data_IF_026981642330
#
_entry.id   IF_026981642330
#
_cell.length_a   1.000
_cell.length_b   1.000
_cell.length_c   1.000
_cell.angle_alpha   90.00
_cell.angle_beta   90.00
_cell.angle_gamma   90.00
#
_symmetry.space_group_name_H-M   'P 1'
#
loop_
_entity.id
_entity.type
_entity.pdbx_description
1 polymer ?
#
# COMPACT_ATOMS: atom_id res chain seq x y z
N UNK A 1 -0.70 -6.03 -14.55
CA UNK A 1 -0.20 -4.91 -14.24
C UNK A 1 0.23 -4.45 -13.39
N UNK A 2 0.93 -3.20 -12.65
CA UNK A 2 2.00 -2.75 -12.02
C UNK A 2 0.81 -1.69 -11.79
N UNK A 3 0.37 -0.83 -10.36
CA UNK A 3 0.05 0.67 -10.01
C UNK A 3 0.42 0.90 -9.21
N UNK A 4 0.99 2.63 -9.21
CA UNK A 4 1.58 3.12 -8.21
C UNK A 4 0.19 3.82 -7.04
N UNK A 5 0.18 4.17 -6.24
CA UNK A 5 -0.34 4.77 -5.62
C UNK A 5 0.34 5.68 -4.36
N UNK A 6 0.56 7.18 -4.75
CA UNK A 6 0.95 7.99 -4.16
C UNK A 6 0.33 8.34 -2.86
N UNK A 7 0.41 8.54 -1.40
CA UNK A 7 0.03 8.19 -0.46
C UNK A 7 0.97 8.81 0.44
N UNK A 8 1.90 9.78 0.08
CA UNK A 8 2.77 10.73 0.64
C UNK A 8 2.21 11.87 1.11
N UNK A 9 2.31 12.69 2.81
CA UNK A 9 1.97 13.76 3.70
C UNK A 9 0.26 13.58 4.05
N UNK A 10 -0.17 12.37 3.38
CA UNK A 10 -1.83 11.72 4.05
C UNK A 10 -1.82 11.22 5.27
N UNK A 11 -2.39 11.90 6.22
CA UNK A 11 -2.67 11.14 7.91
C UNK A 11 -4.01 9.55 7.33
N UNK A 12 -3.28 9.50 8.62
CA UNK A 12 -4.42 7.86 8.69
C UNK A 12 -5.37 8.32 8.85
N UNK A 13 -6.70 7.67 8.39
CA UNK A 13 -6.54 6.29 7.52
C UNK A 13 -6.57 6.38 5.91
N UNK A 14 -6.48 7.88 5.52
CA UNK A 14 -6.24 7.81 4.15
C UNK A 14 -5.53 7.14 3.07
N UNK A 15 -3.96 6.74 4.08
CA UNK A 15 -3.32 5.87 3.23
C UNK A 15 -3.93 4.41 2.70
N UNK A 16 -4.59 3.96 4.33
CA UNK A 16 -5.61 2.66 4.34
C UNK A 16 -6.16 2.69 3.31
N UNK A 17 -7.35 3.98 3.24
CA UNK A 17 -8.80 4.47 2.58
C UNK A 17 -7.95 4.28 0.51
N UNK A 18 -6.70 4.83 0.25
CA UNK A 18 -6.60 4.79 -1.16
C UNK A 18 -6.13 3.46 -1.46
N UNK A 19 -5.54 2.33 -0.69
CA UNK A 19 -5.29 1.19 -0.81
C UNK A 19 -6.18 0.61 -0.85
N UNK A 20 -7.49 0.55 -0.49
CA UNK A 20 -8.25 -0.74 -0.48
C UNK A 20 -9.34 -0.01 -1.82
N UNK A 21 -9.25 1.49 -1.96
CA UNK A 21 -10.06 1.87 -3.34
C UNK A 21 -8.86 0.73 -4.59
N UNK A 22 -7.91 0.93 -4.44
CA UNK A 22 -7.11 0.65 -5.80
C UNK A 22 -7.13 -0.84 -5.65
N UNK A 23 -6.80 -1.55 -4.44
CA UNK A 23 -7.50 -2.87 -4.67
C UNK A 23 -8.75 -3.48 -4.92
N UNK A 24 -9.95 -2.43 -5.27
CA UNK A 24 -11.47 -3.07 -5.76
C UNK A 24 -11.24 -2.05 -7.40
N UNK A 25 -10.55 -1.93 -7.28
CA UNK A 25 -10.13 -1.48 -9.11
C UNK A 25 -9.78 -2.16 -9.83
N UNK A 26 -8.78 -2.66 -9.15
CA UNK A 26 -7.72 -3.46 -9.71
C UNK A 26 -8.06 -5.12 -9.93
N UNK A 27 -8.29 -5.21 -8.82
CA UNK A 27 -8.88 -6.68 -8.06
C UNK A 27 -7.73 -7.97 -8.08
N UNK A 28 -6.70 -7.90 -8.89
CA UNK A 28 -5.51 -9.03 -8.46
C UNK A 28 -4.45 -7.76 -9.02
N UNK A 29 -3.24 -8.96 -9.45
CA UNK A 29 -2.00 -8.08 -9.99
C UNK A 29 -0.82 -7.25 -8.87
N UNK A 30 -0.13 -6.07 -9.15
CA UNK A 30 0.85 -5.85 -8.14
C UNK A 30 -0.06 -4.11 -8.25
N UNK A 31 0.26 -3.80 -6.53
CA UNK A 31 0.19 -2.43 -6.40
C UNK A 31 1.52 -2.00 -5.57
N UNK A 32 2.00 -0.59 -5.69
CA UNK A 32 3.37 -0.11 -5.01
C UNK A 32 2.18 1.09 -4.46
N UNK A 33 2.54 1.13 -3.06
CA UNK A 33 1.83 2.04 -2.20
C UNK A 33 3.05 3.01 -1.59
N UNK A 34 2.76 4.42 -1.73
CA UNK A 34 4.15 5.43 -1.05
C UNK A 34 3.41 5.68 -0.03
N UNK A 35 4.36 5.66 1.26
CA UNK A 35 3.70 6.07 2.37
C UNK A 35 5.22 6.95 3.04
N UNK A 36 4.56 7.70 4.28
CA UNK A 36 6.18 8.47 4.53
C UNK A 36 5.49 8.32 5.76
N UNK A 37 5.20 7.58 6.62
CA UNK A 37 5.09 7.21 8.13
C UNK A 37 5.08 5.62 8.42
N UNK A 38 5.75 5.50 9.84
CA UNK A 38 6.12 3.89 10.44
C UNK A 38 4.35 3.32 10.28
N UNK A 39 3.45 4.77 10.90
CA UNK A 39 2.21 3.80 11.48
C UNK A 39 1.19 4.04 9.98
N UNK A 40 1.34 4.61 8.83
CA UNK A 40 1.30 4.39 8.22
C UNK A 40 1.40 3.24 7.00
N UNK A 41 2.39 2.58 6.61
CA UNK A 41 2.96 1.56 6.75
C UNK A 41 2.34 0.45 6.68
N UNK A 42 2.25 0.32 8.50
CA UNK A 42 1.84 -0.86 8.72
C UNK A 42 0.42 -1.09 8.81
N UNK A 43 -0.26 0.35 8.83
CA UNK A 43 -1.72 0.21 8.35
C UNK A 43 -1.64 -0.30 6.61
N UNK A 44 -1.35 -0.27 6.00
CA UNK A 44 -1.66 -0.73 4.82
C UNK A 44 -1.17 -1.66 4.70
N UNK A 45 0.03 -2.57 5.45
CA UNK A 45 0.45 -3.75 5.00
C UNK A 45 -0.72 -4.97 5.93
N UNK A 46 -0.91 -4.21 6.90
CA UNK A 46 -2.72 -5.24 7.39
C UNK A 46 -3.27 -4.65 6.56
N UNK A 47 -3.68 -4.01 5.83
CA UNK A 47 -5.32 -3.74 4.95
C UNK A 47 -4.89 -4.74 4.01
N UNK A 48 -4.00 -4.55 3.24
CA UNK A 48 -3.72 -5.56 1.80
C UNK A 48 -3.89 -6.99 2.53
N UNK A 49 -3.38 -7.25 3.44
CA UNK A 49 -3.72 -8.51 4.49
C UNK A 49 -4.48 -9.16 4.28
N UNK A 50 -5.49 -8.62 4.66
CA UNK A 50 -7.03 -8.66 5.61
C UNK A 50 -7.70 -8.46 4.25
N UNK A 51 -7.53 -8.15 2.51
CA UNK A 51 -8.15 -8.83 1.64
C UNK A 51 -7.71 -9.83 0.64
N UNK A 52 -6.83 -10.63 1.48
CA UNK A 52 -5.66 -11.49 0.42
C UNK A 52 -4.68 -11.21 -0.33
N UNK A 53 -4.53 -10.07 0.00
CA UNK A 53 -3.24 -9.79 -1.03
C UNK A 53 -1.69 -9.80 -0.07
N UNK A 54 -0.95 -10.03 -1.01
CA UNK A 54 0.58 -10.58 0.22
C UNK A 54 1.32 -9.01 -0.34
N UNK A 55 1.98 -9.06 0.81
CA UNK A 55 3.24 -7.82 1.18
C UNK A 55 4.50 -8.37 0.66
N UNK A 56 4.95 -8.12 -1.11
CA UNK A 56 5.44 -8.47 -0.72
C UNK A 56 7.13 -8.10 -0.76
N UNK A 57 7.20 -6.84 -0.47
CA UNK A 57 8.08 -5.69 -0.05
C UNK A 57 7.85 -4.68 0.54
N UNK A 58 8.93 -4.43 1.48
CA UNK A 58 8.82 -3.01 2.42
C UNK A 58 9.84 -2.27 2.26
N UNK A 59 10.15 -1.13 1.16
CA UNK A 59 11.21 -0.84 0.74
C UNK A 59 11.56 0.99 1.16
N UNK A 60 12.37 1.01 2.58
CA UNK A 60 12.83 2.32 2.49
C UNK A 60 13.53 3.18 2.32
N UNK A 61 13.19 4.41 1.51
CA UNK A 61 13.93 5.22 0.87
C UNK A 61 14.02 6.39 1.32
N UNK A 62 14.95 7.25 1.87
CA UNK A 62 15.06 8.09 3.10
C UNK A 62 13.73 8.38 4.17
N UNK A 63 12.92 9.44 4.04
CA UNK A 63 11.54 9.42 4.73
C UNK A 63 10.57 8.88 4.08
N UNK A 64 10.48 7.88 2.70
CA UNK A 64 9.24 7.15 2.70
C UNK A 64 9.44 5.44 2.58
N UNK A 65 8.21 4.69 2.31
CA UNK A 65 8.45 3.84 2.12
C UNK A 65 7.69 2.96 1.33
N UNK A 66 8.21 2.22 0.35
CA UNK A 66 7.87 1.58 -0.98
C UNK A 66 7.20 0.48 -0.38
N UNK A 67 5.99 0.01 -0.64
CA UNK A 67 5.21 -0.76 -0.12
C UNK A 67 4.75 -2.03 -1.27
N UNK A 68 5.59 -2.95 -1.94
CA UNK A 68 4.87 -3.56 -3.04
C UNK A 68 4.04 -4.67 -3.03
N UNK A 69 2.33 -4.59 -2.71
CA UNK A 69 1.70 -5.59 -2.21
C UNK A 69 1.44 -6.55 -3.48
N UNK A 70 0.71 -7.65 -3.58
CA UNK A 70 0.94 -8.59 -5.21
C UNK A 70 -0.70 -9.45 -4.51
N UNK A 71 -1.23 -9.95 -5.71
CA UNK A 71 -2.46 -10.85 -5.61
C UNK A 71 -3.08 -11.63 -7.03
N UNK A 72 -2.36 -13.20 -6.45
CA UNK A 72 -2.82 -13.49 -8.09
C UNK A 72 -4.04 -13.60 -8.57
#
# INVERSE_FOLDING_TARGET
MSTTVDARGLSCPQPVLMTMDEIKAVGKGEITILVDTVTSRENVSRAAESKGWQVKDVRPEGEVYNITISKD
#
